data_IF_525682811517
#
_entry.id   IF_525682811517
#
_cell.length_a   1.000
_cell.length_b   1.000
_cell.length_c   1.000
_cell.angle_alpha   90.00
_cell.angle_beta   90.00
_cell.angle_gamma   90.00
#
_symmetry.space_group_name_H-M   'P 1'
#
loop_
_entity.id
_entity.type
_entity.pdbx_description
1 polymer ?
#
# COMPACT_ATOMS: atom_id res chain seq x y z
N UNK A 1 -21.32 -13.02 23.63
CA UNK A 1 -19.85 -13.21 22.95
C UNK A 1 -19.02 -12.27 23.39
N UNK A 2 -18.10 -12.07 24.73
CA UNK A 2 -17.19 -10.69 24.77
C UNK A 2 -16.02 -11.04 25.59
N UNK A 3 -15.25 -10.67 25.26
CA UNK A 3 -14.30 -10.73 25.65
C UNK A 3 -12.96 -11.65 25.36
N UNK A 4 -12.31 -11.95 24.40
CA UNK A 4 -11.32 -12.64 23.92
C UNK A 4 -9.86 -11.57 23.18
N UNK A 5 -9.95 -10.71 22.71
CA UNK A 5 -9.07 -9.99 21.77
C UNK A 5 -8.27 -8.72 22.59
N UNK A 6 -7.84 -8.76 23.85
CA UNK A 6 -7.12 -8.15 24.67
C UNK A 6 -6.02 -9.29 25.41
N UNK A 7 -4.99 -9.47 24.72
CA UNK A 7 -3.76 -9.80 25.27
C UNK A 7 -2.89 -10.74 24.16
N UNK A 8 -2.22 -10.81 23.07
CA UNK A 8 -1.11 -11.28 22.93
C UNK A 8 -0.08 -10.90 23.57
N UNK A 9 0.68 -11.38 24.76
CA UNK A 9 1.74 -10.51 24.66
C UNK A 9 3.08 -11.03 23.67
N UNK A 10 4.02 -10.43 23.71
CA UNK A 10 4.99 -11.08 22.46
C UNK A 10 5.78 -11.74 23.41
N UNK A 11 6.84 -12.58 22.64
CA UNK A 11 7.63 -13.54 23.57
C UNK A 11 8.92 -12.69 24.37
N UNK A 12 8.86 -11.41 23.63
CA UNK A 12 9.67 -10.99 24.08
C UNK A 12 9.48 -9.98 26.03
N UNK A 13 8.51 -10.37 26.27
CA UNK A 13 7.89 -9.71 27.66
C UNK A 13 7.48 -8.25 27.51
N UNK A 14 7.65 -7.79 26.17
CA UNK A 14 7.00 -6.25 26.54
C UNK A 14 5.94 -5.95 25.60
N UNK A 15 4.44 -5.46 26.28
CA UNK A 15 3.57 -4.99 25.67
C UNK A 15 3.93 -4.38 24.61
N UNK A 16 3.41 -3.98 22.93
CA UNK A 16 3.48 -3.40 22.37
C UNK A 16 3.38 -1.66 22.75
N UNK A 17 4.19 -0.56 23.15
CA UNK A 17 4.01 0.57 23.47
C UNK A 17 3.18 1.24 22.40
N UNK A 18 1.96 2.42 22.79
CA UNK A 18 1.74 3.24 22.30
C UNK A 18 2.40 4.23 21.68
N UNK A 19 2.83 5.09 20.75
CA UNK A 19 3.58 5.79 20.00
C UNK A 19 3.03 6.99 19.70
N UNK A 20 2.77 8.08 20.60
CA UNK A 20 1.94 9.37 20.78
C UNK A 20 2.53 10.03 19.61
N UNK A 21 3.88 10.11 18.88
CA UNK A 21 4.04 10.73 17.58
C UNK A 21 3.16 10.22 16.52
N UNK A 22 2.84 8.91 16.27
CA UNK A 22 1.98 8.44 15.08
C UNK A 22 1.10 8.73 15.51
N UNK A 23 0.36 9.00 16.51
CA UNK A 23 -1.18 8.77 17.11
C UNK A 23 -1.17 10.87 16.29
N UNK A 24 -0.40 11.81 17.07
CA UNK A 24 -0.41 12.93 17.04
C UNK A 24 -0.40 13.25 15.07
N UNK A 25 0.50 12.72 14.60
CA UNK A 25 0.60 12.44 12.91
C UNK A 25 -0.48 12.33 12.51
N UNK A 26 -1.06 11.14 12.63
CA UNK A 26 -2.38 10.36 12.21
C UNK A 26 -3.56 11.47 12.40
N UNK A 27 -3.61 11.63 13.55
CA UNK A 27 -4.66 12.87 14.02
C UNK A 27 -4.90 13.80 13.50
N UNK A 28 -3.46 13.92 13.97
CA UNK A 28 -3.29 15.62 12.92
C UNK A 28 -4.25 15.88 11.27
N UNK A 29 -3.86 14.55 10.99
CA UNK A 29 -3.83 14.55 9.13
C UNK A 29 -5.51 14.59 8.67
N UNK A 30 -6.07 13.36 9.73
CA UNK A 30 -7.43 13.35 9.93
C UNK A 30 -8.27 15.17 10.12
N UNK A 31 -7.76 15.42 11.20
CA UNK A 31 -8.59 16.51 11.82
C UNK A 31 -8.63 17.98 10.77
N UNK A 32 -7.44 17.75 10.11
CA UNK A 32 -7.33 18.74 8.63
C UNK A 32 -8.21 18.10 7.17
N UNK A 33 -8.30 16.88 7.28
CA UNK A 33 -8.91 16.28 6.42
C UNK A 33 -10.41 16.36 6.90
N UNK A 34 -11.03 16.65 8.22
CA UNK A 34 -12.23 17.25 8.11
C UNK A 34 -12.95 18.45 7.80
N UNK A 35 -11.96 19.45 7.81
CA UNK A 35 -12.29 20.67 6.82
C UNK A 35 -12.15 20.89 5.67
N UNK A 36 -13.06 19.43 4.78
CA UNK A 36 -12.94 18.90 3.83
C UNK A 36 -14.57 19.62 3.53
N UNK A 37 -15.45 20.07 3.96
CA UNK A 37 -16.44 20.60 3.79
C UNK A 37 -16.74 22.54 3.28
N UNK A 38 -15.89 22.85 4.42
CA UNK A 38 -15.42 24.56 4.02
C UNK A 38 -14.43 24.52 2.74
N UNK A 39 -14.13 23.68 2.23
CA UNK A 39 -13.20 23.89 1.11
C UNK A 39 -13.09 22.53 -0.02
N UNK A 40 -14.84 23.11 -0.27
CA UNK A 40 -15.35 22.14 -1.43
C UNK A 40 -15.15 22.60 -2.80
N UNK A 41 -14.75 21.94 -3.52
CA UNK A 41 -14.97 22.40 -4.92
C UNK A 41 -15.25 21.21 -6.24
N UNK A 42 -15.47 21.18 -7.00
CA UNK A 42 -15.60 20.38 -7.89
C UNK A 42 -14.01 20.08 -8.69
N UNK A 43 -13.65 21.55 -8.69
CA UNK A 43 -12.08 21.41 -9.07
C UNK A 43 -11.08 20.27 -8.32
N UNK A 44 -11.50 20.84 -6.85
CA UNK A 44 -10.94 20.17 -5.76
C UNK A 44 -11.30 18.83 -5.65
N UNK A 45 -12.61 18.43 -5.61
CA UNK A 45 -12.50 16.64 -5.81
C UNK A 45 -12.47 16.01 -7.50
N UNK A 46 -12.02 16.51 -8.42
CA UNK A 46 -11.47 15.72 -9.48
C UNK A 46 -10.20 15.74 -8.93
N UNK A 47 -9.56 17.00 -8.71
CA UNK A 47 -8.02 16.93 -8.22
C UNK A 47 -7.59 15.26 -7.53
N UNK A 48 -8.63 15.71 -6.33
CA UNK A 48 -8.71 14.44 -5.16
C UNK A 48 -8.58 12.80 -6.27
N UNK A 49 -9.55 12.98 -6.71
CA UNK A 49 -9.83 11.53 -7.48
C UNK A 49 -7.72 11.08 -8.35
N UNK A 50 -8.40 12.45 -8.85
CA UNK A 50 -6.67 11.72 -9.78
C UNK A 50 -5.62 11.67 -9.18
N UNK A 51 -5.64 12.41 -7.99
CA UNK A 51 -3.81 12.19 -7.29
C UNK A 51 -4.35 10.54 -5.96
N UNK A 52 -5.53 10.54 -6.07
CA UNK A 52 -6.12 8.98 -5.26
C UNK A 52 -5.53 8.01 -6.46
N UNK A 53 -5.77 8.01 -7.70
CA UNK A 53 -5.47 7.33 -8.88
C UNK A 53 -4.04 7.19 -9.17
N UNK A 54 -3.17 8.82 -8.62
CA UNK A 54 -1.99 8.82 -9.38
C UNK A 54 -0.82 8.03 -8.77
N UNK A 55 -1.40 8.55 -6.75
CA UNK A 55 -0.05 7.84 -5.78
C UNK A 55 -0.67 6.47 -5.51
N UNK A 56 -2.18 6.49 -5.42
CA UNK A 56 -2.46 4.53 -4.81
C UNK A 56 -2.29 3.76 -6.13
N UNK A 57 -2.88 3.62 -7.56
CA UNK A 57 -2.69 3.01 -8.27
C UNK A 57 -0.85 3.02 -9.14
N UNK A 58 -1.03 4.14 -9.73
CA UNK A 58 0.40 3.99 -10.21
C UNK A 58 1.69 3.78 -9.30
N UNK A 59 1.43 5.32 -7.79
CA UNK A 59 2.64 5.07 -7.15
C UNK A 59 2.74 3.54 -6.07
N UNK A 60 1.57 3.24 -5.46
CA UNK A 60 1.62 2.33 -4.39
C UNK A 60 1.62 0.45 -5.72
N UNK A 61 0.02 0.77 -6.10
CA UNK A 61 -0.20 -0.76 -6.33
C UNK A 61 1.20 -1.04 -7.54
N UNK A 62 1.06 -0.10 -8.80
CA UNK A 62 2.25 -0.65 -9.80
C UNK A 62 3.05 -0.67 -9.05
N UNK A 63 3.88 0.42 -8.86
CA UNK A 63 5.08 0.87 -7.95
C UNK A 63 5.69 0.03 -7.10
N UNK A 64 5.29 0.42 -6.11
CA UNK A 64 5.91 -0.29 -4.75
C UNK A 64 5.55 -1.76 -4.47
N UNK A 65 4.52 -2.03 -5.20
CA UNK A 65 4.02 -3.24 -4.70
C UNK A 65 4.19 -4.34 -6.18
N UNK A 66 3.89 -4.01 -7.38
CA UNK A 66 3.68 -4.79 -8.52
C UNK A 66 5.09 -4.94 -8.81
N UNK A 67 5.72 -3.69 -9.01
CA UNK A 67 7.31 -3.53 -9.77
C UNK A 67 7.99 -3.69 -8.76
N UNK A 68 8.37 -2.84 -7.59
CA UNK A 68 9.83 -3.46 -6.55
C UNK A 68 9.56 -4.31 -5.90
N UNK A 69 8.41 -4.92 -5.21
CA UNK A 69 8.43 -5.78 -4.41
C UNK A 69 8.15 -6.95 -4.93
N UNK A 70 7.92 -7.27 -5.89
CA UNK A 70 7.46 -8.36 -6.58
C UNK A 70 8.10 -8.81 -7.39
N UNK A 71 8.75 -7.64 -8.28
CA UNK A 71 9.31 -8.20 -9.73
C UNK A 71 8.56 -8.60 -11.04
N UNK A 72 6.96 -8.28 -10.98
CA UNK A 72 6.09 -8.63 -11.82
C UNK A 72 6.37 -8.22 -13.27
N UNK A 73 6.96 -7.39 -13.67
CA UNK A 73 7.88 -6.75 -14.82
C UNK A 73 8.49 -5.69 -14.87
N UNK A 74 9.37 -5.26 -15.42
CA UNK A 74 10.95 -4.29 -15.43
C UNK A 74 10.78 -3.22 -16.25
N UNK A 75 10.43 -2.03 -16.03
CA UNK A 75 10.71 -0.90 -16.59
C UNK A 75 11.96 -0.24 -16.92
N UNK A 76 12.29 0.56 -17.43
CA UNK A 76 13.90 1.35 -17.86
C UNK A 76 13.63 2.22 -16.45
N UNK A 77 14.97 2.35 -16.11
CA UNK A 77 15.66 2.58 -14.50
C UNK A 77 14.90 4.22 -14.53
N UNK A 78 14.75 4.82 -14.93
CA UNK A 78 14.02 6.36 -15.40
C UNK A 78 13.01 6.55 -14.68
N UNK A 79 12.18 5.67 -15.46
CA UNK A 79 10.49 5.57 -15.25
C UNK A 79 10.69 4.81 -13.80
N UNK A 80 11.15 3.75 -13.60
CA UNK A 80 10.94 2.94 -12.36
C UNK A 80 11.65 4.24 -10.95
N UNK A 81 12.04 5.14 -11.30
CA UNK A 81 12.37 5.90 -10.07
C UNK A 81 11.55 7.03 -10.35
N UNK A 82 10.70 7.43 -11.24
CA UNK A 82 9.67 8.36 -11.76
C UNK A 82 8.40 7.52 -10.79
N UNK A 83 8.29 5.90 -11.07
CA UNK A 83 7.42 5.29 -10.36
C UNK A 83 7.36 5.59 -8.72
N UNK A 84 8.73 5.47 -8.44
CA UNK A 84 8.89 5.48 -6.93
C UNK A 84 8.93 6.50 -6.36
N UNK A 85 9.35 7.57 -6.95
CA UNK A 85 8.56 9.20 -6.27
C UNK A 85 7.39 9.26 -6.29
N UNK A 86 6.70 9.00 -7.45
CA UNK A 86 4.95 8.93 -6.92
C UNK A 86 4.58 7.94 -5.82
N UNK A 87 5.11 6.89 -5.72
CA UNK A 87 4.78 5.69 -4.79
C UNK A 87 5.25 7.12 -3.23
N UNK A 88 6.65 7.58 -3.32
CA UNK A 88 6.75 7.91 -2.11
C UNK A 88 6.17 9.24 -1.56
N UNK A 89 5.38 9.95 -2.22
CA UNK A 89 4.31 10.98 -2.68
C UNK A 89 2.51 10.37 -2.04
N UNK A 90 2.76 9.12 -1.95
CA UNK A 90 1.39 8.64 -1.42
C UNK A 90 1.59 9.22 0.16
N UNK A 91 2.31 9.11 1.05
CA UNK A 91 2.69 9.33 2.51
C UNK A 91 2.23 7.88 2.84
N UNK A 92 3.15 6.36 2.89
CA UNK A 92 2.82 5.29 3.01
C UNK A 92 3.98 4.82 3.98
N UNK A 93 5.36 5.51 3.83
CA UNK A 93 6.74 5.25 4.40
C UNK A 93 7.29 5.41 3.00
N UNK A 94 8.72 5.41 3.10
CA UNK A 94 9.85 4.90 2.17
C UNK A 94 9.82 4.14 1.60
N UNK A 95 10.46 3.52 0.34
CA UNK A 95 10.10 2.76 -0.39
C UNK A 95 10.78 1.48 0.30
N UNK A 96 12.07 1.34 0.90
CA UNK A 96 12.71 0.49 1.59
C UNK A 96 11.56 0.16 2.72
N UNK A 97 11.18 0.81 3.54
CA UNK A 97 10.25 0.42 5.02
C UNK A 97 9.04 -0.09 4.21
N UNK A 98 8.34 0.23 3.15
CA UNK A 98 7.10 -0.01 2.56
C UNK A 98 7.51 -1.57 2.02
N UNK A 99 8.83 -2.03 0.91
CA UNK A 99 8.54 -3.03 0.31
C UNK A 99 9.20 -4.25 1.04
N UNK A 100 9.98 -3.65 2.54
CA UNK A 100 10.86 -4.61 3.29
C UNK A 100 9.47 -5.18 4.04
N UNK A 101 8.47 -3.91 4.79
CA UNK A 101 7.29 -4.80 5.61
C UNK A 101 6.66 -5.76 4.78
N UNK A 102 6.36 -4.94 3.64
CA UNK A 102 5.93 -6.07 2.57
C UNK A 102 5.98 -7.35 2.13
N UNK A 103 7.41 -7.59 1.68
CA UNK A 103 8.07 -8.75 1.19
C UNK A 103 8.24 -9.66 2.50
N UNK A 104 7.90 -8.88 4.45
CA UNK A 104 8.02 -9.53 5.08
C UNK A 104 6.94 -10.03 5.59
N UNK A 105 5.91 -9.45 5.29
CA UNK A 105 4.33 -10.37 5.74
C UNK A 105 4.29 -11.25 4.53
N UNK A 106 4.41 -11.04 3.22
CA UNK A 106 4.68 -12.19 2.40
C UNK A 106 5.03 -13.23 3.03
N UNK A 107 6.56 -13.46 3.82
CA UNK A 107 7.11 -14.54 3.95
C UNK A 107 6.58 -15.04 5.63
N UNK A 108 5.70 -14.11 6.38
CA UNK A 108 5.08 -14.83 7.54
C UNK A 108 4.05 -14.16 7.59
N UNK A 109 2.87 -14.49 6.58
CA UNK A 109 1.64 -13.97 6.24
C UNK A 109 1.01 -14.68 7.59
N UNK A 110 0.16 -13.62 8.23
CA UNK A 110 -0.68 -14.01 9.46
C UNK A 110 0.43 -14.74 10.96
N UNK A 111 1.23 -14.37 10.44
CA UNK A 111 2.24 -15.01 11.68
C UNK A 111 1.78 -13.62 13.04
N UNK A 112 1.53 -13.99 13.98
CA UNK A 112 1.30 -12.91 15.01
C UNK A 112 2.44 -11.75 15.51
N UNK A 113 3.78 -13.06 15.43
CA UNK A 113 5.37 -12.05 15.67
C UNK A 113 5.65 -11.31 14.82
N UNK A 114 5.62 -12.28 13.61
CA UNK A 114 6.85 -11.87 12.45
C UNK A 114 5.91 -11.05 11.02
N UNK A 115 4.53 -11.23 11.35
CA UNK A 115 3.77 -9.84 10.21
C UNK A 115 3.70 -9.11 10.96
N UNK A 116 4.21 -7.32 10.83
CA UNK A 116 3.66 -6.14 11.42
C UNK A 116 2.56 -6.22 11.40
N UNK A 117 1.69 -6.55 10.59
CA UNK A 117 -0.02 -5.98 10.12
C UNK A 117 -0.60 -7.63 10.47
N UNK A 118 -0.14 -8.69 10.65
CA UNK A 118 -1.22 -10.15 10.73
C UNK A 118 -2.54 -9.94 11.46
N UNK A 119 -3.25 -10.76 10.78
CA UNK A 119 -4.94 -10.21 10.68
C UNK A 119 -5.16 -11.16 12.13
N UNK A 120 -4.49 -12.13 12.07
CA UNK A 120 -4.63 -12.67 13.66
C UNK A 120 -4.76 -11.99 14.90
N UNK A 121 -3.81 -10.89 14.33
CA UNK A 121 -4.23 -10.00 15.86
C UNK A 121 -5.42 -8.83 15.42
N UNK A 122 -6.45 -9.38 15.06
CA UNK A 122 -7.65 -8.37 14.46
C UNK A 122 -7.62 -7.62 13.64
N UNK A 123 -8.75 -7.25 13.05
CA UNK A 123 -9.10 -6.04 11.92
C UNK A 123 -8.48 -4.71 12.96
N UNK A 124 -8.72 -4.18 13.58
CA UNK A 124 -8.01 -3.20 14.12
C UNK A 124 -6.62 -3.02 14.25
N UNK A 125 -5.80 -3.94 14.21
CA UNK A 125 -4.47 -3.92 14.44
C UNK A 125 -4.18 -4.11 12.98
N UNK A 126 -4.67 -5.00 11.90
CA UNK A 126 -3.99 -5.24 10.96
C UNK A 126 -4.59 -4.05 9.67
N UNK A 127 -5.44 -3.15 10.14
CA UNK A 127 -5.80 -1.74 9.70
C UNK A 127 -5.10 -0.76 10.25
N UNK A 128 -4.87 -0.26 11.69
CA UNK A 128 -4.37 0.71 11.66
C UNK A 128 -3.22 0.60 13.19
N UNK A 129 -3.86 -0.24 14.30
CA UNK A 129 -2.60 -0.05 15.23
C UNK A 129 -2.09 -0.88 15.08
N UNK A 130 -1.03 -1.77 14.16
CA UNK A 130 0.10 -2.24 13.79
C UNK A 130 1.36 -0.66 13.52
N UNK A 131 0.49 0.38 13.21
CA UNK A 131 1.29 1.59 13.48
C UNK A 131 1.62 2.49 14.26
N UNK A 132 0.32 2.31 15.49
CA UNK A 132 0.45 2.94 16.38
C UNK A 132 0.91 2.29 17.47
N UNK A 133 1.27 1.20 17.73
CA UNK A 133 2.07 0.26 18.34
C UNK A 133 3.27 0.05 17.58
N UNK A 134 4.46 0.94 17.60
CA UNK A 134 5.17 0.21 16.68
C UNK A 134 6.32 -0.29 17.02
N UNK A 135 6.15 -1.66 16.29
CA UNK A 135 7.75 -2.62 17.17
C UNK A 135 9.15 -2.38 16.70
N UNK A 136 10.03 -2.20 17.10
CA UNK A 136 11.33 -1.93 16.47
C UNK A 136 11.85 -3.22 15.65
N UNK A 137 10.95 -4.37 15.73
CA UNK A 137 11.71 -5.39 14.20
C UNK A 137 10.84 -5.08 13.34
N UNK A 138 10.22 -3.96 13.06
CA UNK A 138 9.58 -3.41 12.04
C UNK A 138 9.70 -1.99 11.59
N UNK A 139 10.09 -1.20 12.63
CA UNK A 139 10.27 -0.02 12.32
C UNK A 139 11.67 0.44 12.16
N UNK A 140 12.49 -0.31 12.79
CA UNK A 140 13.95 -0.21 13.27
C UNK A 140 14.76 0.04 11.43
N UNK A 141 15.40 0.89 10.72
CA UNK A 141 15.92 1.17 9.79
C UNK A 141 17.15 -0.27 9.44
N UNK A 142 17.65 -0.07 10.74
CA UNK A 142 18.80 -1.69 10.53
C UNK A 142 18.20 -2.68 10.21
N UNK A 143 17.18 -3.03 10.96
CA UNK A 143 16.19 -3.83 11.05
C UNK A 143 14.93 -4.36 9.36
N UNK A 144 14.63 -3.42 8.88
CA UNK A 144 13.47 -3.31 8.07
C UNK A 144 14.20 -3.21 6.85
N UNK A 145 15.27 -2.71 6.54
CA UNK A 145 16.39 -2.64 5.23
C UNK A 145 16.59 -4.21 4.99
N UNK A 146 16.74 -5.19 5.83
CA UNK A 146 17.24 -6.49 5.41
C UNK A 146 16.28 -7.19 4.57
N UNK A 147 15.20 -6.83 4.81
CA UNK A 147 14.05 -7.48 3.69
C UNK A 147 14.07 -6.59 2.09
N UNK A 148 14.78 -5.46 2.22
CA UNK A 148 14.96 -5.07 0.75
C UNK A 148 16.28 -4.39 0.81
N UNK A 149 17.05 -5.48 0.50
CA UNK A 149 18.54 -5.01 0.17
C UNK A 149 18.83 -4.63 -1.14
N UNK A 150 17.97 -4.92 -2.17
CA UNK A 150 17.93 -4.59 -3.94
C UNK A 150 18.06 -2.92 -3.45
N UNK A 151 16.71 -2.71 -2.87
CA UNK A 151 16.88 -1.30 -2.77
C UNK A 151 18.09 -0.26 -2.17
N UNK A 152 18.43 -1.02 -0.87
CA UNK A 152 18.82 -0.63 0.00
C UNK A 152 20.66 -0.16 -0.59
N UNK A 153 21.04 -1.18 -1.75
CA UNK A 153 22.00 -1.02 -2.16
C UNK A 153 22.07 0.04 -2.99
N UNK A 154 20.97 1.16 -3.47
CA UNK A 154 20.96 1.89 -4.02
C UNK A 154 20.65 3.93 -3.80
N UNK A 155 21.52 4.18 -3.92
CA UNK A 155 21.79 5.84 -2.97
C UNK A 155 20.67 6.42 -3.08
N UNK A 156 19.79 6.45 -4.66
CA UNK A 156 18.70 6.88 -4.55
C UNK A 156 17.39 6.62 -3.56
N UNK A 157 17.11 5.44 -3.57
CA UNK A 157 16.17 4.42 -2.74
C UNK A 157 16.90 4.93 -1.24
N UNK A 158 17.50 4.87 -0.59
CA UNK A 158 18.16 5.34 0.13
C UNK A 158 17.34 7.03 0.66
N UNK A 159 17.96 7.79 -0.10
CA UNK A 159 17.53 8.98 0.12
C UNK A 159 16.50 9.00 -0.27
N UNK A 160 15.44 8.53 -0.84
CA UNK A 160 13.80 8.70 -1.06
C UNK A 160 13.16 8.07 0.09
N UNK A 161 13.65 7.10 1.05
CA UNK A 161 13.22 6.57 2.11
C UNK A 161 13.54 7.00 3.10
N UNK A 162 14.40 7.97 3.36
CA UNK A 162 14.36 9.34 4.52
C UNK A 162 14.17 10.26 4.24
N UNK A 163 13.87 10.64 3.09
CA UNK A 163 13.07 12.26 3.23
C UNK A 163 11.99 11.83 2.33
N UNK A 164 11.06 10.92 2.14
CA UNK A 164 9.37 11.28 1.66
C UNK A 164 8.58 12.19 2.22
N UNK A 165 8.98 12.27 3.54
CA UNK A 165 7.75 13.33 4.22
C UNK A 165 8.35 14.90 3.44
N UNK A 166 9.57 15.19 3.18
CA UNK A 166 10.37 16.52 2.42
C UNK A 166 9.22 16.91 1.43
N UNK A 167 8.79 15.59 0.25
CA UNK A 167 8.12 16.00 -0.86
C UNK A 167 7.04 16.26 -0.40
N UNK A 168 6.24 16.19 0.39
CA UNK A 168 5.43 17.23 0.60
C UNK A 168 5.04 18.40 0.77
N UNK A 169 5.91 19.05 1.10
CA UNK A 169 6.38 20.57 1.03
C UNK A 169 6.25 21.28 -0.33
N UNK A 170 6.57 20.36 -1.76
CA UNK A 170 6.77 21.31 -2.53
C UNK A 170 5.54 20.89 -3.11
N UNK A 171 5.15 19.85 -2.94
CA UNK A 171 3.24 19.15 -2.88
C UNK A 171 2.81 20.35 -2.71
N UNK A 172 2.20 20.63 -1.54
CA UNK A 172 1.44 21.51 -0.74
C UNK A 172 1.78 22.71 -1.53
N UNK A 173 2.49 23.18 -2.00
CA UNK A 173 2.77 24.56 -2.05
C UNK A 173 2.84 24.68 -3.92
N UNK A 174 2.88 23.55 -4.94
CA UNK A 174 2.11 23.85 -5.76
C UNK A 174 0.75 23.54 -5.88
N UNK A 175 0.09 22.72 -5.17
CA UNK A 175 -1.39 22.67 -4.92
C UNK A 175 -2.13 23.86 -4.58
N UNK A 176 -1.08 24.33 -3.47
CA UNK A 176 -1.91 26.07 -3.22
C UNK A 176 -1.76 27.16 -4.07
N UNK A 177 -1.11 26.93 -4.61
CA UNK A 177 -1.05 28.11 -6.46
C UNK A 177 -1.42 27.70 -7.59
N UNK A 178 -2.07 26.39 -7.40
CA UNK A 178 -2.66 25.55 -9.01
C UNK A 178 -4.69 26.71 -8.31
N UNK A 179 -4.92 26.27 -6.47
CA UNK A 179 -6.14 26.00 -6.41
C UNK A 179 -6.32 26.66 -4.91
N UNK A 180 -5.26 27.51 -3.94
CA UNK A 180 -5.49 27.56 -3.17
C UNK A 180 -5.79 26.38 -1.76
N UNK A 181 -6.29 26.71 -0.80
CA UNK A 181 -6.35 26.15 0.47
C UNK A 181 -7.63 24.86 -0.32
N UNK A 182 -8.47 25.18 -1.10
CA UNK A 182 -9.08 24.00 -1.59
C UNK A 182 -8.77 22.85 -2.26
N UNK A 183 -7.55 22.78 -2.81
CA UNK A 183 -6.55 22.08 -3.93
C UNK A 183 -5.59 21.22 -2.67
N UNK A 184 -5.40 22.05 -1.79
CA UNK A 184 -4.50 21.23 -0.38
C UNK A 184 -5.27 20.62 0.27
N UNK A 185 -6.48 21.13 0.90
CA UNK A 185 -7.09 19.64 1.77
C UNK A 185 -7.33 18.83 0.84
N UNK A 186 -8.25 18.99 0.00
CA UNK A 186 -8.43 17.74 -0.86
C UNK A 186 -7.07 16.89 -1.58
N UNK A 187 -6.26 17.51 -2.06
CA UNK A 187 -5.04 17.16 -2.77
C UNK A 187 -3.92 16.14 -1.61
N UNK A 188 -3.91 17.51 -0.80
CA UNK A 188 -2.81 16.66 0.21
C UNK A 188 -3.86 15.52 1.57
N UNK A 189 -4.65 16.36 1.85
CA UNK A 189 -5.37 15.78 3.66
C UNK A 189 -6.19 14.57 3.61
N UNK A 190 -7.40 15.10 2.69
CA UNK A 190 -9.01 14.43 2.30
C UNK A 190 -8.05 12.77 1.48
N UNK A 191 -6.97 13.22 0.35
CA UNK A 191 -6.12 12.11 -0.95
C UNK A 191 -5.50 10.87 0.48
N UNK A 192 -4.93 11.89 1.50
CA UNK A 192 -4.31 10.98 2.23
C UNK A 192 -4.96 9.99 2.99
N UNK A 193 -6.05 10.69 3.86
CA UNK A 193 -7.13 9.81 4.65
C UNK A 193 -7.54 8.71 3.77
N UNK A 194 -8.55 9.36 2.65
CA UNK A 194 -8.90 7.78 1.82
C UNK A 194 -7.72 6.74 1.38
N UNK A 195 -6.86 7.64 0.84
CA UNK A 195 -5.45 6.05 0.56
C UNK A 195 -5.19 5.39 1.49
N UNK A 196 -4.73 5.63 2.94
CA UNK A 196 -3.96 4.97 3.49
C UNK A 196 -5.68 4.04 3.65
N UNK A 197 -6.90 4.29 4.20
CA UNK A 197 -7.78 3.21 4.34
C UNK A 197 -8.18 2.80 3.14
N UNK A 198 -8.17 3.08 1.99
CA UNK A 198 -7.87 2.12 0.70
C UNK A 198 -7.10 0.91 0.89
N UNK A 199 -6.08 1.32 1.26
CA UNK A 199 -4.54 0.58 1.53
C UNK A 199 -4.73 -0.61 2.96
N UNK A 200 -5.29 -0.10 4.08
CA UNK A 200 -5.35 -0.74 4.98
C UNK A 200 -6.37 -1.91 5.07
N UNK A 201 -7.57 -1.67 3.90
CA UNK A 201 -8.29 -2.44 3.91
C UNK A 201 -7.97 -3.66 2.92
N UNK A 202 -6.63 -3.56 2.50
CA UNK A 202 -5.73 -5.16 1.80
C UNK A 202 -5.36 -5.65 3.26
N UNK A 203 -4.90 -5.00 3.60
CA UNK A 203 -4.59 -6.11 5.36
C UNK A 203 -5.49 -6.33 6.45
N UNK A 204 -6.40 -5.99 6.38
CA UNK A 204 -7.93 -6.25 7.05
C UNK A 204 -8.76 -6.94 6.54
N UNK A 205 -9.32 -5.89 5.63
CA UNK A 205 -10.98 -6.27 5.24
C UNK A 205 -10.20 -7.87 4.23
N UNK A 206 -9.30 -7.39 3.76
CA UNK A 206 -8.97 -8.80 2.57
C UNK A 206 -8.50 -10.42 3.26
N UNK A 207 -7.91 -10.09 4.52
CA UNK A 207 -7.45 -10.92 5.43
C UNK A 207 -8.97 -11.92 6.04
N UNK A 208 -9.85 -11.31 6.29
CA UNK A 208 -11.07 -11.64 6.79
C UNK A 208 -12.28 -11.66 6.21
N UNK A 209 -12.44 -11.16 5.29
CA UNK A 209 -13.41 -11.71 3.90
C UNK A 209 -13.37 -11.65 2.66
N UNK A 210 -14.62 -12.15 2.17
CA UNK A 210 -14.49 -12.57 0.67
C UNK A 210 -14.38 -14.02 0.01
N UNK A 211 -14.22 -14.24 -0.84
CA UNK A 211 -14.27 -15.67 -1.55
C UNK A 211 -12.75 -16.20 -1.48
N UNK A 212 -12.34 -17.35 -1.75
CA UNK A 212 -10.71 -17.79 -2.01
C UNK A 212 -11.16 -18.57 -3.60
N UNK A 213 -10.17 -18.25 -4.43
CA UNK A 213 -10.03 -19.03 -5.37
C UNK A 213 -9.03 -20.27 -5.43
N UNK A 214 -8.08 -20.07 -4.84
CA UNK A 214 -6.77 -21.22 -4.42
C UNK A 214 -7.15 -21.68 -2.90
N UNK A 215 -6.65 -22.31 -2.57
CA UNK A 215 -6.81 -22.84 -1.51
C UNK A 215 -4.80 -22.75 -1.11
N UNK A 216 -5.08 -21.59 -0.41
CA UNK A 216 -3.49 -21.44 0.17
C UNK A 216 -3.62 -21.45 1.75
N UNK A 217 -1.79 -21.72 2.10
CA UNK A 217 -2.17 -22.01 4.08
C UNK A 217 -1.73 -20.36 4.36
N UNK A 218 -2.77 -19.19 4.34
CA UNK A 218 -3.02 -17.79 4.91
C UNK A 218 -4.50 -17.55 4.74
N UNK A 219 -4.64 -16.37 5.37
CA UNK A 219 -6.05 -15.51 5.12
C UNK A 219 -6.55 -15.07 4.14
N UNK A 220 -5.74 -14.75 3.32
CA UNK A 220 -5.82 -13.82 2.32
C UNK A 220 -7.30 -13.80 1.18
N UNK A 221 -7.80 -13.55 1.11
CA UNK A 221 -9.07 -13.70 0.44
C UNK A 221 -9.53 -12.36 -0.81
N UNK A 222 -10.44 -13.16 -2.13
CA UNK A 222 -10.51 -11.94 -2.91
C UNK A 222 -11.85 -10.83 -2.49
N UNK A 223 -11.74 -9.83 -2.44
CA UNK A 223 -12.71 -8.74 -1.91
C UNK A 223 -12.89 -7.59 -2.95
N UNK A 224 -14.13 -7.52 -3.75
CA UNK A 224 -14.40 -7.01 -4.92
C UNK A 224 -14.51 -5.38 -4.64
N UNK A 225 -14.94 -5.36 -3.41
CA UNK A 225 -14.94 -3.41 -3.29
C UNK A 225 -13.66 -3.21 -2.67
N UNK A 226 -13.14 -3.75 -1.82
CA UNK A 226 -11.38 -3.42 -1.80
C UNK A 226 -10.75 -3.00 -2.74
N UNK A 227 -10.66 -3.71 -4.29
CA UNK A 227 -10.52 -3.96 -5.41
C UNK A 227 -10.68 -2.92 -6.35
N UNK A 228 -12.11 -2.68 -5.95
CA UNK A 228 -12.72 -1.09 -6.60
C UNK A 228 -11.73 0.41 -5.89
N UNK A 229 -11.43 0.25 -4.37
CA UNK A 229 -10.77 0.95 -4.02
C UNK A 229 -9.10 1.09 -4.07
N UNK A 230 -8.64 0.04 -4.65
CA UNK A 230 -7.10 -0.26 -4.52
C UNK A 230 -6.67 -0.81 -5.44
N UNK A 231 -7.96 -0.48 -6.75
CA UNK A 231 -7.48 -0.89 -8.22
C UNK A 231 -6.51 -1.93 -8.86
N UNK A 232 -7.43 -2.98 -8.21
CA UNK A 232 -6.97 -4.76 -8.41
C UNK A 232 -6.12 -5.37 -7.30
N UNK A 233 -6.37 -4.48 -6.27
CA UNK A 233 -5.66 -5.12 -4.88
C UNK A 233 -6.31 -6.12 -3.70
N UNK A 234 -7.64 -5.86 -4.41
CA UNK A 234 -8.43 -6.25 -3.51
C UNK A 234 -8.81 -7.86 -4.00
N UNK A 235 -7.93 -8.52 -5.14
CA UNK A 235 -8.00 -10.17 -5.49
C UNK A 235 -6.76 -10.51 -4.63
N UNK A 236 -7.17 -10.25 -2.87
CA UNK A 236 -6.00 -11.02 -2.24
C UNK A 236 -5.43 -12.10 -2.46
N UNK A 237 -6.56 -13.23 -2.52
CA UNK A 237 -6.00 -14.79 -2.27
C UNK A 237 -5.06 -14.85 -3.66
N UNK A 238 -5.66 -14.15 -4.97
CA UNK A 238 -5.25 -14.63 -6.28
C UNK A 238 -3.48 -13.98 -5.89
N UNK A 239 -3.49 -12.62 -5.34
CA UNK A 239 -2.03 -12.52 -4.93
C UNK A 239 -1.48 -13.41 -4.34
N UNK A 240 -1.94 -13.79 -3.16
CA UNK A 240 -0.89 -14.53 -2.27
C UNK A 240 -0.72 -15.67 -2.83
N UNK A 241 -1.29 -16.49 -4.12
CA UNK A 241 -1.01 -17.21 -4.03
C UNK A 241 -0.19 -17.16 -5.09
N UNK A 242 -0.16 -16.63 -6.16
CA UNK A 242 0.63 -16.30 -7.30
C UNK A 242 1.23 -14.66 -7.31
N UNK A 243 2.08 -14.58 -6.08
CA UNK A 243 2.39 -13.10 -5.69
C UNK A 243 3.60 -12.05 -6.81
N UNK A 244 4.12 -13.22 -7.77
CA UNK A 244 5.03 -12.54 -9.07
C UNK A 244 4.05 -11.99 -9.90
N UNK A 245 3.12 -12.75 -10.25
CA UNK A 245 2.07 -12.37 -11.46
C UNK A 245 1.99 -11.26 -11.28
N UNK A 246 1.76 -10.68 -12.37
CA UNK A 246 1.33 -9.10 -12.58
C UNK A 246 -0.16 -8.48 -12.63
N UNK A 247 -0.93 -9.95 -12.82
CA UNK A 247 -2.27 -9.36 -13.25
C UNK A 247 -3.08 -10.52 -11.43
N UNK A 248 -3.81 -9.15 -10.72
CA UNK A 248 -4.10 -9.92 -9.65
C UNK A 248 -6.12 -10.57 -9.83
N UNK A 249 -6.58 -9.57 -11.29
CA UNK A 249 -7.76 -10.21 -11.34
C UNK A 249 -7.66 -11.58 -12.29
N UNK A 250 -7.83 -13.01 -12.08
CA UNK A 250 -7.89 -13.59 -12.66
C UNK A 250 -9.25 -14.33 -13.69
N UNK A 251 -10.57 -13.86 -12.73
CA UNK A 251 -11.66 -13.99 -13.76
C UNK A 251 -12.57 -12.37 -14.48
N UNK A 252 -12.84 -12.67 -15.06
CA UNK A 252 -13.05 -11.57 -16.23
C UNK A 252 -13.63 -10.56 -15.61
N UNK A 253 -14.89 -10.74 -14.35
CA UNK A 253 -15.24 -9.48 -13.74
C UNK A 253 -14.72 -9.30 -12.60
N UNK A 254 -12.97 -9.84 -12.31
CA UNK A 254 -12.46 -9.13 -11.67
C UNK A 254 -11.46 -7.79 -12.02
N UNK A 255 -12.22 -7.00 -12.20
CA UNK A 255 -11.56 -5.94 -12.58
C UNK A 255 -9.85 -5.39 -11.86
N UNK A 256 -9.32 -4.86 -12.47
CA UNK A 256 -7.91 -5.07 -11.63
C UNK A 256 -7.08 -3.50 -13.20
N UNK A 257 -7.39 -2.57 -12.60
CA UNK A 257 -6.84 -0.92 -13.07
C UNK A 257 -5.64 -0.87 -13.37
N UNK A 258 -4.64 -1.36 -12.38
CA UNK A 258 -3.28 -2.08 -12.18
C UNK A 258 -2.63 -2.12 -13.49
N UNK A 259 -3.47 -3.34 -13.51
CA UNK A 259 -3.05 -4.40 -14.66
C UNK A 259 -2.83 -3.74 -15.93
N UNK A 260 -4.22 -2.81 -16.67
CA UNK A 260 -4.35 -1.96 -17.15
C UNK A 260 -3.26 -0.98 -17.98
N UNK A 261 -2.90 -0.19 -16.43
CA UNK A 261 -1.03 -0.01 -16.56
C UNK A 261 -0.69 -0.35 -16.91
N UNK A 262 0.03 -1.25 -16.51
CA UNK A 262 0.47 -2.05 -17.07
C UNK A 262 0.83 -3.02 -18.37
N UNK A 263 -0.39 -3.26 -19.07
CA UNK A 263 -0.51 -3.40 -20.16
C UNK A 263 0.10 -2.04 -21.12
N UNK A 264 -0.50 -0.98 -20.79
CA UNK A 264 -0.32 -0.06 -21.60
C UNK A 264 1.05 0.75 -21.86
N UNK A 265 1.69 0.41 -20.40
CA UNK A 265 3.44 0.86 -20.73
C UNK A 265 3.62 -0.82 -21.55
N UNK A 266 3.32 -2.03 -21.65
CA UNK A 266 4.06 -3.11 -22.29
C UNK A 266 3.69 -2.55 -23.89
N UNK A 267 2.67 -2.20 -23.92
CA UNK A 267 1.85 -1.94 -25.79
C UNK A 267 2.92 -0.76 -26.08
N UNK A 268 3.33 -0.25 -24.98
CA UNK A 268 4.37 1.26 -25.14
C UNK A 268 6.48 0.93 -25.49
N UNK A 269 6.06 -0.54 -25.06
CA UNK A 269 7.47 -1.05 -24.95
C UNK A 269 8.04 -0.67 -23.97
N UNK A 270 7.72 -0.14 -23.11
CA UNK A 270 8.19 0.28 -21.83
C UNK A 270 8.16 -0.40 -20.19
N UNK A 271 7.17 -1.40 -20.34
CA UNK A 271 7.36 -2.73 -19.36
C UNK A 271 7.30 -4.02 -20.41
N UNK A 272 8.60 -4.59 -19.60
CA UNK A 272 9.75 -6.19 -20.13
C UNK A 272 9.01 -6.75 -19.18
N UNK A 273 9.54 -7.67 -19.52
CA UNK A 273 9.56 -9.23 -18.99
C UNK A 273 8.17 -9.11 -18.28
N UNK A 274 7.16 -9.59 -18.12
CA UNK A 274 5.95 -9.36 -17.55
C UNK A 274 5.69 -10.49 -17.04
N UNK A 275 5.19 -10.84 -16.53
CA UNK A 275 5.31 -12.45 -15.90
C UNK A 275 3.54 -12.24 -15.64
N UNK A 276 2.84 -13.78 -16.48
CA UNK A 276 1.42 -13.88 -17.02
C UNK A 276 1.02 -15.12 -16.09
N UNK A 277 -0.49 -15.19 -15.17
CA UNK A 277 -0.85 -16.05 -14.52
C UNK A 277 -0.41 -17.44 -15.55
N UNK A 278 -0.21 -18.83 -15.16
CA UNK A 278 0.08 -19.78 -15.48
C UNK A 278 -0.90 -20.38 -16.18
N UNK A 279 -0.92 -21.24 -17.69
CA UNK A 279 -1.77 -21.68 -18.68
C UNK A 279 -2.85 -22.10 -17.97
N UNK A 280 -2.84 -23.10 -17.34
CA UNK A 280 -3.90 -23.57 -16.58
C UNK A 280 -4.70 -22.96 -15.69
N UNK A 281 -4.74 -21.83 -15.45
CA UNK A 281 -5.30 -20.71 -14.87
C UNK A 281 -6.16 -19.85 -15.90
N UNK A 282 -5.32 -19.58 -16.90
CA UNK A 282 -6.02 -18.90 -17.67
C UNK A 282 -7.16 -19.50 -18.56
N UNK A 283 -7.44 -20.38 -18.46
CA UNK A 283 -8.41 -21.79 -19.06
C UNK A 283 -9.53 -21.92 -18.32
N UNK A 284 -9.24 -21.10 -17.09
CA UNK A 284 -10.34 -21.69 -16.08
C UNK A 284 -11.77 -20.21 -16.27
N UNK A 285 -12.11 -20.61 -17.30
CA UNK A 285 -13.36 -19.54 -17.84
C UNK A 285 -14.63 -20.07 -17.12
#
# INVERSE_FOLDING_TARGET
MTAKYLAVASETGNSPRLRWVNVAFFAAIHALAMLAPWFFSWSALGLLVFLHWLFGSIGICLGYHRLLSHRSFQVPKWLEYAIAIIGALALQGGPIFWIGGHRQHHAHTEDINLDPYSAQRGFWWSHILWIMYPRPEFFDYETYKKYAPDLERQPFYRWLDRYFLLLQIPLGLFLYALGGWSFVIYGMFVRAVLLWHSTWFVNSASHLWGYRTFDANDGARNLWWVSILTYGEGWHNNHHTFPHVAKSGFQWWEIDITWWSIKALKSLGLAKKVILPPPQIANQR
#
